data_IF_672551026490
#
_entry.id   IF_672551026490
#
_cell.length_a   1.000
_cell.length_b   1.000
_cell.length_c   1.000
_cell.angle_alpha   90.00
_cell.angle_beta   90.00
_cell.angle_gamma   90.00
#
_symmetry.space_group_name_H-M   'P 1'
#
loop_
_entity.id
_entity.type
_entity.pdbx_description
1 polymer ?
#
# COMPACT_ATOMS: atom_id res chain seq x y z
N UNK A 1 -26.04 -52.69 43.19
CA UNK A 1 -25.91 -53.15 41.59
C UNK A 1 -26.16 -51.43 40.71
N UNK A 2 -25.19 -50.91 40.68
CA UNK A 2 -25.09 -49.27 40.46
C UNK A 2 -23.83 -49.59 39.28
N UNK A 3 -24.76 -49.22 37.85
CA UNK A 3 -23.75 -48.54 36.51
C UNK A 3 -23.43 -47.59 36.12
N UNK A 4 -22.69 -47.02 36.21
CA UNK A 4 -22.14 -45.72 36.07
C UNK A 4 -22.41 -45.11 34.52
N UNK A 5 -23.35 -43.09 34.46
CA UNK A 5 -23.49 -43.00 33.20
C UNK A 5 -22.24 -41.97 33.19
N UNK A 6 -20.86 -42.52 32.61
CA UNK A 6 -19.82 -41.28 32.41
C UNK A 6 -19.20 -41.82 31.46
N UNK A 7 -19.40 -43.00 30.34
CA UNK A 7 -18.46 -43.38 29.38
C UNK A 7 -19.24 -42.47 27.79
N UNK A 8 -19.88 -42.46 28.09
CA UNK A 8 -21.17 -42.15 26.93
C UNK A 8 -21.06 -40.42 26.14
N UNK A 9 -20.33 -39.68 27.45
CA UNK A 9 -20.47 -38.33 26.94
C UNK A 9 -18.77 -37.64 26.56
N UNK A 10 -17.82 -38.79 26.80
CA UNK A 10 -16.16 -38.15 26.55
C UNK A 10 -16.22 -38.90 24.89
N UNK A 11 -17.43 -39.64 24.52
CA UNK A 11 -16.65 -40.42 23.05
C UNK A 11 -17.67 -39.56 22.03
N UNK A 12 -18.25 -38.52 21.85
CA UNK A 12 -19.21 -37.80 21.53
C UNK A 12 -17.78 -36.14 21.07
N UNK A 13 -17.17 -36.26 22.49
CA UNK A 13 -16.33 -34.81 22.32
C UNK A 13 -15.13 -35.19 21.28
N UNK A 14 -14.58 -36.24 20.87
CA UNK A 14 -13.45 -37.01 20.49
C UNK A 14 -13.67 -37.25 19.02
N UNK A 15 -14.70 -37.44 18.58
CA UNK A 15 -15.02 -37.44 16.81
C UNK A 15 -15.40 -35.91 16.40
N UNK A 16 -15.64 -35.19 16.94
CA UNK A 16 -16.00 -33.66 16.53
C UNK A 16 -14.17 -32.79 16.10
N UNK A 17 -13.81 -33.31 17.20
CA UNK A 17 -12.32 -32.75 16.90
C UNK A 17 -11.39 -33.24 15.95
N UNK A 18 -11.59 -34.50 15.34
CA UNK A 18 -10.89 -35.68 13.82
C UNK A 18 -11.32 -35.10 12.65
N UNK A 19 -12.58 -34.27 12.87
CA UNK A 19 -13.26 -34.20 11.39
C UNK A 19 -12.89 -32.59 10.94
N UNK A 20 -11.69 -31.83 11.72
CA UNK A 20 -11.56 -30.52 11.09
C UNK A 20 -10.10 -30.80 10.13
N UNK A 21 -9.51 -31.82 10.23
CA UNK A 21 -8.28 -31.97 9.42
C UNK A 21 -8.60 -31.89 8.29
N UNK A 22 -9.79 -32.07 7.54
CA UNK A 22 -9.95 -31.89 5.98
C UNK A 22 -10.67 -30.43 5.64
N UNK A 23 -10.51 -29.63 6.56
CA UNK A 23 -11.24 -28.13 6.50
C UNK A 23 -10.02 -26.87 6.03
N UNK A 24 -9.08 -27.17 5.97
CA UNK A 24 -8.05 -26.40 6.01
C UNK A 24 -8.28 -24.92 4.56
N UNK A 25 -8.49 -25.63 3.28
CA UNK A 25 -8.97 -25.06 2.03
C UNK A 25 -10.51 -25.07 1.93
N UNK A 26 -11.39 -25.22 2.73
CA UNK A 26 -12.37 -24.82 2.93
C UNK A 26 -13.04 -23.47 3.00
N UNK A 27 -13.43 -22.97 1.68
CA UNK A 27 -13.84 -21.45 2.10
C UNK A 27 -12.83 -20.49 1.12
N UNK A 28 -11.99 -21.22 -0.02
CA UNK A 28 -11.66 -20.75 -1.08
C UNK A 28 -12.56 -20.68 -2.36
N UNK A 29 -13.26 -19.46 -2.63
CA UNK A 29 -14.59 -19.44 -3.21
C UNK A 29 -13.62 -19.15 -4.85
N UNK A 30 -12.76 -19.54 -5.49
CA UNK A 30 -12.10 -19.16 -6.66
C UNK A 30 -11.25 -19.65 -6.63
N UNK A 31 -10.05 -20.36 -8.05
CA UNK A 31 -9.29 -21.31 -8.62
C UNK A 31 -8.78 -20.80 -9.96
N UNK A 32 -7.64 -20.69 -9.86
CA UNK A 32 -6.63 -21.24 -11.41
C UNK A 32 -6.00 -21.72 -11.70
N UNK A 33 -5.91 -22.66 -12.63
CA UNK A 33 -4.65 -24.05 -12.96
C UNK A 33 -3.67 -22.96 -13.20
N UNK A 34 -2.65 -23.85 -12.51
CA UNK A 34 -1.04 -23.61 -12.61
C UNK A 34 -0.67 -24.00 -14.29
N UNK A 35 -0.07 -23.30 -15.17
CA UNK A 35 0.30 -24.59 -16.55
C UNK A 35 1.94 -23.97 -16.46
N UNK A 36 1.97 -24.89 -17.39
CA UNK A 36 3.64 -24.94 -17.60
C UNK A 36 4.75 -25.35 -16.47
N UNK A 37 4.51 -25.84 -15.69
CA UNK A 37 5.35 -25.99 -14.65
C UNK A 37 6.32 -27.07 -14.51
N UNK A 38 7.37 -26.71 -15.32
CA UNK A 38 8.41 -27.70 -15.55
C UNK A 38 10.00 -27.50 -14.60
N UNK A 39 10.02 -26.56 -13.68
CA UNK A 39 11.56 -26.23 -13.22
C UNK A 39 10.52 -26.43 -11.33
N UNK A 40 11.39 -26.29 -10.45
CA UNK A 40 11.58 -25.70 -9.02
C UNK A 40 10.89 -24.81 -8.84
N UNK A 41 11.69 -23.60 -9.62
CA UNK A 41 11.10 -22.22 -9.39
C UNK A 41 10.33 -21.41 -10.31
N UNK A 42 9.26 -20.54 -9.98
CA UNK A 42 8.74 -19.68 -10.95
C UNK A 42 7.85 -18.71 -10.47
N UNK A 43 7.82 -17.97 -11.64
CA UNK A 43 7.48 -16.48 -10.96
C UNK A 43 5.56 -16.77 -11.62
N UNK A 44 5.03 -16.48 -10.73
CA UNK A 44 3.15 -16.45 -11.31
C UNK A 44 2.64 -14.79 -10.94
N UNK A 45 2.79 -13.94 -12.39
CA UNK A 45 1.88 -12.62 -12.31
C UNK A 45 0.71 -12.96 -11.65
N UNK A 46 0.19 -11.76 -10.80
CA UNK A 46 -1.03 -11.40 -10.53
C UNK A 46 -1.41 -10.84 -11.25
N UNK A 47 -3.07 -11.01 -12.36
CA UNK A 47 -3.80 -9.88 -13.09
C UNK A 47 -4.38 -9.63 -12.20
N UNK A 48 -4.81 -8.34 -12.75
CA UNK A 48 -5.90 -7.49 -12.19
C UNK A 48 -7.24 -7.57 -11.66
N UNK A 49 -7.90 -8.99 -12.12
CA UNK A 49 -9.21 -9.31 -11.82
C UNK A 49 -8.95 -9.89 -10.62
N UNK A 50 -8.10 -10.13 -10.02
CA UNK A 50 -7.75 -11.15 -8.77
C UNK A 50 -8.35 -9.98 -7.64
N UNK A 51 -7.82 -8.67 -7.68
CA UNK A 51 -7.33 -7.58 -6.38
C UNK A 51 -8.98 -7.69 -5.93
N UNK A 52 -9.59 -7.69 -6.86
CA UNK A 52 -11.53 -7.29 -6.51
C UNK A 52 -12.04 -8.83 -5.76
N UNK A 53 -11.06 -9.39 -5.47
CA UNK A 53 -12.03 -11.38 -4.65
C UNK A 53 -10.63 -11.11 -3.70
N UNK A 54 -9.38 -10.27 -3.52
CA UNK A 54 -8.71 -10.97 -2.36
C UNK A 54 -9.13 -9.75 -1.52
N UNK A 55 -8.85 -10.46 -0.43
CA UNK A 55 -8.38 -9.63 1.28
C UNK A 55 -7.65 -8.61 0.98
N UNK A 56 -7.73 -7.34 1.58
CA UNK A 56 -6.43 -5.95 1.34
C UNK A 56 -5.10 -6.17 1.69
N UNK A 57 -4.79 -7.29 2.40
CA UNK A 57 -4.36 -7.80 3.15
C UNK A 57 -2.94 -8.72 2.06
N UNK A 58 -3.62 -9.25 0.46
CA UNK A 58 -2.94 -10.76 -0.30
C UNK A 58 -3.24 -11.69 1.34
N UNK A 59 -3.80 -12.10 2.24
CA UNK A 59 -3.74 -13.21 3.07
C UNK A 59 -4.10 -14.18 2.37
N UNK A 60 -5.19 -14.10 1.75
CA UNK A 60 -6.53 -15.33 1.14
C UNK A 60 -6.00 -16.00 -0.13
N UNK A 61 -4.13 -15.84 -0.61
CA UNK A 61 -3.66 -16.85 -1.63
C UNK A 61 -3.07 -18.22 -0.81
N UNK A 62 -3.37 -18.81 -1.64
CA UNK A 62 -2.41 -20.44 -1.66
C UNK A 62 -2.12 -20.86 -2.93
N UNK A 63 -1.26 -21.78 -2.91
CA UNK A 63 -0.94 -22.52 -3.89
C UNK A 63 -1.00 -24.28 -3.80
N UNK A 64 -2.26 -24.54 -4.33
CA UNK A 64 -2.88 -26.20 -4.02
C UNK A 64 -2.18 -27.07 -5.13
N UNK A 65 -1.58 -28.45 -4.85
CA UNK A 65 -1.10 -29.27 -5.42
C UNK A 65 -1.98 -30.74 -5.48
N UNK A 66 -2.72 -30.82 -6.17
CA UNK A 66 -3.15 -32.37 -6.55
C UNK A 66 -2.41 -33.26 -7.32
N UNK A 67 -1.82 -34.26 -6.47
CA UNK A 67 -0.72 -35.50 -6.88
C UNK A 67 -1.37 -36.27 -7.47
N UNK A 68 -1.42 -37.61 -8.80
CA UNK A 68 -1.84 -38.27 -8.75
C UNK A 68 -2.63 -39.37 -8.51
N UNK A 69 -2.39 -39.43 -6.75
CA UNK A 69 -2.98 -39.96 -5.90
C UNK A 69 -3.94 -39.49 -5.51
N UNK A 70 -4.68 -38.51 -5.48
CA UNK A 70 -5.92 -37.63 -5.34
C UNK A 70 -4.57 -36.41 -3.81
N UNK A 71 -4.03 -37.13 -3.28
CA UNK A 71 -3.47 -36.24 -2.39
C UNK A 71 -3.33 -34.83 -2.25
N UNK A 72 -3.43 -34.12 -1.43
CA UNK A 72 -3.32 -32.72 -2.23
C UNK A 72 -2.14 -32.03 -1.11
N UNK A 73 -1.61 -31.25 -1.65
CA UNK A 73 -0.09 -30.53 -1.01
C UNK A 73 -0.13 -28.80 -1.38
N UNK A 74 1.04 -28.41 -0.92
CA UNK A 74 0.33 -26.62 -0.79
C UNK A 74 2.21 -26.69 -0.92
N UNK A 75 2.63 -25.07 -2.30
CA UNK A 75 3.39 -25.09 -2.52
C UNK A 75 3.85 -23.61 -1.68
N UNK A 76 5.19 -23.57 -1.00
CA UNK A 76 5.51 -22.45 -0.49
C UNK A 76 5.35 -21.41 -1.76
N UNK A 77 5.33 -20.05 -1.33
CA UNK A 77 5.57 -19.12 -2.52
C UNK A 77 6.35 -17.79 -1.25
N UNK A 78 6.92 -16.79 -1.96
CA UNK A 78 6.86 -15.21 -1.79
C UNK A 78 6.43 -14.49 -2.85
N UNK A 79 5.22 -13.02 -1.56
CA UNK A 79 4.82 -12.31 -2.57
C UNK A 79 5.96 -11.41 -3.08
N UNK A 80 6.08 -11.46 -4.50
CA UNK A 80 6.80 -9.84 -5.22
C UNK A 80 5.93 -8.78 -5.38
N UNK A 81 6.92 -7.57 -5.23
CA UNK A 81 6.22 -6.69 -5.13
C UNK A 81 7.24 -5.87 -6.13
N UNK A 82 6.56 -5.58 -7.50
CA UNK A 82 7.76 -4.80 -8.42
C UNK A 82 7.67 -3.10 -7.97
N UNK A 83 7.96 -2.35 -6.86
CA UNK A 83 7.73 -1.28 -6.67
C UNK A 83 8.96 -0.55 -6.94
N UNK A 84 9.17 0.97 -7.41
CA UNK A 84 10.55 1.79 -7.72
C UNK A 84 11.28 1.39 -6.02
N UNK A 85 12.25 1.05 -5.87
CA UNK A 85 13.28 1.10 -4.59
C UNK A 85 13.86 2.26 -4.57
N UNK A 86 13.95 3.31 -3.91
CA UNK A 86 14.36 4.43 -3.99
C UNK A 86 16.04 3.72 -2.59
N UNK A 87 17.09 3.50 -3.63
CA UNK A 87 18.17 3.51 -2.71
C UNK A 87 19.03 4.67 -2.56
N UNK A 88 18.62 5.04 -1.48
CA UNK A 88 19.19 6.22 -0.84
C UNK A 88 20.49 5.93 0.17
N UNK A 89 21.59 6.48 -0.63
CA UNK A 89 23.08 6.02 0.05
C UNK A 89 22.94 7.66 0.52
N UNK A 90 23.26 7.70 2.00
CA UNK A 90 23.61 9.21 2.50
C UNK A 90 25.10 8.92 2.32
N UNK A 91 25.40 10.24 1.77
CA UNK A 91 27.12 10.46 1.66
C UNK A 91 27.59 11.07 3.16
N UNK A 92 28.28 10.86 4.21
CA UNK A 92 29.12 11.64 4.88
C UNK A 92 29.65 12.66 3.95
N UNK A 93 30.23 13.74 4.34
CA UNK A 93 30.92 14.89 3.86
C UNK A 93 31.65 15.97 4.55
N UNK A 94 32.45 16.69 4.61
CA UNK A 94 32.80 17.83 5.61
C UNK A 94 32.29 19.22 4.70
N UNK A 95 32.06 20.21 5.30
CA UNK A 95 32.33 21.46 5.49
C UNK A 95 33.73 21.70 5.41
N UNK A 96 33.73 22.40 4.10
CA UNK A 96 35.02 23.43 4.15
C UNK A 96 35.51 24.52 4.64
N UNK A 97 34.37 25.35 3.64
CA UNK A 97 34.34 26.57 3.84
C UNK A 97 32.48 27.26 3.92
N UNK A 98 32.88 28.64 4.64
CA UNK A 98 31.76 28.98 4.37
C UNK A 98 32.01 30.84 4.84
N UNK A 99 31.25 31.16 3.72
CA UNK A 99 31.79 32.82 3.23
C UNK A 99 30.83 33.52 3.18
N UNK A 100 30.21 34.78 2.95
CA UNK A 100 29.31 35.55 2.81
C UNK A 100 29.95 37.10 1.89
N UNK A 101 29.03 37.40 1.16
CA UNK A 101 28.88 38.32 0.42
C UNK A 101 27.81 39.43 0.67
N UNK A 102 27.44 40.74 0.27
CA UNK A 102 25.99 40.97 0.15
C UNK A 102 25.19 40.31 -0.54
N UNK A 103 23.98 40.05 -0.34
CA UNK A 103 23.61 38.88 -1.46
C UNK A 103 23.87 37.72 -1.43
N UNK A 104 24.96 36.78 -1.03
CA UNK A 104 25.25 35.62 -1.47
C UNK A 104 25.52 35.17 -0.54
N UNK A 105 25.68 33.91 -0.23
CA UNK A 105 26.18 32.96 1.01
C UNK A 105 26.85 31.94 0.60
N UNK A 106 28.08 31.35 0.61
CA UNK A 106 28.44 30.25 0.08
C UNK A 106 28.95 29.36 1.19
N UNK A 107 29.15 27.98 0.58
CA UNK A 107 29.06 26.78 1.21
C UNK A 107 30.04 25.76 0.16
N UNK A 108 31.17 25.61 0.84
CA UNK A 108 31.78 24.66 -0.17
C UNK A 108 32.08 22.95 0.80
N UNK A 109 31.95 22.01 0.36
CA UNK A 109 31.75 20.79 0.59
C UNK A 109 32.73 20.27 0.13
N UNK A 110 33.48 18.76 1.07
CA UNK A 110 34.50 18.13 0.45
C UNK A 110 33.55 16.80 0.65
N UNK A 111 33.53 15.64 -0.31
CA UNK A 111 32.81 14.66 -0.90
C UNK A 111 33.97 13.38 -0.34
N UNK A 112 33.95 12.29 -0.13
CA UNK A 112 34.49 11.32 -0.36
C UNK A 112 35.25 10.81 -1.66
N UNK A 113 36.13 10.49 -2.15
CA UNK A 113 36.62 10.43 -3.21
C UNK A 113 35.66 8.51 -3.78
N UNK A 114 35.52 8.87 -5.10
CA UNK A 114 35.07 7.59 -5.84
C UNK A 114 33.14 7.10 -5.64
N UNK A 115 32.80 8.23 -4.83
CA UNK A 115 31.15 8.45 -4.73
C UNK A 115 30.50 9.28 -5.78
N UNK A 116 29.32 8.68 -5.72
CA UNK A 116 28.46 9.86 -6.68
C UNK A 116 27.28 10.26 -6.30
N UNK A 117 26.48 11.58 -6.31
CA UNK A 117 26.21 12.14 -5.74
C UNK A 117 24.82 12.73 -7.12
N UNK A 118 23.50 12.99 -6.67
CA UNK A 118 22.65 13.67 -7.42
C UNK A 118 21.64 14.50 -6.55
N UNK A 119 21.53 14.57 -5.21
CA UNK A 119 20.42 15.15 -5.18
C UNK A 119 21.23 15.91 -3.01
N UNK A 120 20.90 17.13 -3.55
CA UNK A 120 21.63 17.63 -2.08
C UNK A 120 20.12 18.17 -1.26
N UNK A 121 20.04 17.75 0.09
CA UNK A 121 19.07 18.54 0.90
C UNK A 121 19.55 19.33 1.72
N UNK A 122 19.21 20.13 2.15
CA UNK A 122 19.55 21.47 2.48
C UNK A 122 18.65 21.64 4.44
N UNK A 123 19.26 21.60 5.34
CA UNK A 123 18.40 21.93 7.01
C UNK A 123 18.42 23.21 6.60
N UNK A 124 17.89 24.10 7.13
CA UNK A 124 18.20 25.40 7.09
C UNK A 124 17.42 25.88 8.23
N UNK A 125 17.80 27.02 8.93
CA UNK A 125 17.61 27.78 10.73
C UNK A 125 16.23 28.07 10.28
N UNK A 126 16.23 28.86 9.05
CA UNK A 126 14.60 29.73 8.45
C UNK A 126 13.74 29.20 8.44
N UNK A 127 12.87 29.75 9.71
CA UNK A 127 11.11 29.10 9.39
C UNK A 127 10.42 29.54 7.91
N UNK A 128 10.64 30.60 7.47
CA UNK A 128 9.85 31.49 6.26
C UNK A 128 11.33 31.65 5.30
N UNK A 129 11.26 31.57 4.12
CA UNK A 129 12.31 32.41 2.87
C UNK A 129 11.63 31.70 1.62
N UNK A 130 12.71 32.69 0.53
CA UNK A 130 12.03 32.46 -0.58
C UNK A 130 13.40 32.84 -1.35
N UNK A 131 14.29 31.60 -1.94
CA UNK A 131 15.36 31.93 -1.96
C UNK A 131 15.37 31.65 -3.74
N UNK A 132 16.94 31.79 -4.13
CA UNK A 132 17.78 30.65 -5.07
C UNK A 132 19.11 30.32 -5.09
N UNK A 133 19.28 29.44 -5.58
CA UNK A 133 20.47 28.33 -4.95
C UNK A 133 20.94 27.85 -6.35
N UNK A 134 22.53 28.37 -6.48
CA UNK A 134 23.30 27.95 -7.51
C UNK A 134 24.30 26.16 -6.79
N UNK A 135 24.62 25.75 -7.43
CA UNK A 135 25.38 24.25 -7.28
C UNK A 135 26.48 23.90 -8.49
N UNK A 136 27.29 24.05 -8.19
CA UNK A 136 28.73 23.92 -8.56
C UNK A 136 29.85 22.74 -8.44
N UNK A 137 30.26 21.93 -9.25
CA UNK A 137 31.36 20.88 -8.89
C UNK A 137 32.69 21.23 -9.26
N UNK A 138 33.69 21.27 -8.54
CA UNK A 138 35.25 21.22 -8.91
C UNK A 138 35.98 19.89 -8.73
N UNK A 139 36.88 19.56 -9.45
CA UNK A 139 38.25 18.31 -9.26
C UNK A 139 39.21 19.26 -8.22
N UNK A 140 39.56 20.54 -8.25
CA UNK A 140 40.61 21.15 -8.20
C UNK A 140 40.25 22.61 -6.87
N UNK A 141 39.31 23.04 -6.43
CA UNK A 141 38.47 24.19 -6.30
C UNK A 141 38.87 25.67 -6.61
N UNK A 142 39.86 25.23 -7.74
CA UNK A 142 40.02 26.14 -8.81
C UNK A 142 39.10 26.66 -10.24
N UNK A 143 38.89 25.58 -10.93
CA UNK A 143 37.68 25.55 -11.95
C UNK A 143 36.50 24.85 -11.02
N UNK A 144 35.60 25.79 -11.62
CA UNK A 144 34.13 25.45 -11.51
C UNK A 144 33.39 25.12 -12.29
N UNK A 145 32.63 24.03 -12.67
CA UNK A 145 31.68 23.30 -13.13
C UNK A 145 29.68 23.35 -12.92
N UNK A 146 28.69 24.17 -13.50
CA UNK A 146 27.41 24.41 -12.99
C UNK A 146 26.98 23.14 -12.89
N UNK A 147 26.31 23.05 -11.92
CA UNK A 147 25.59 21.92 -11.61
C UNK A 147 24.12 21.61 -11.78
N UNK A 148 23.53 22.99 -10.94
CA UNK A 148 22.07 23.74 -11.07
C UNK A 148 22.18 24.82 -10.71
N UNK A 149 21.39 25.95 -11.45
CA UNK A 149 21.36 27.11 -11.54
C UNK A 149 19.78 27.52 -10.94
N UNK A 150 19.69 28.52 -10.44
CA UNK A 150 18.56 29.17 -9.75
C UNK A 150 17.45 28.44 -9.02
N UNK A 151 17.89 27.42 -8.49
CA UNK A 151 16.69 26.54 -8.27
C UNK A 151 16.27 26.84 -7.15
N UNK A 152 14.51 26.85 -6.65
CA UNK A 152 14.11 27.96 -5.23
C UNK A 152 14.08 27.00 -4.18
N UNK A 153 14.51 27.64 -3.65
CA UNK A 153 14.61 27.16 -2.10
C UNK A 153 13.23 27.88 -1.14
N UNK A 154 11.82 27.14 -0.63
CA UNK A 154 11.19 27.96 0.01
C UNK A 154 10.94 27.35 0.81
N UNK A 155 10.44 28.07 2.29
CA UNK A 155 9.92 27.27 3.39
C UNK A 155 8.58 28.26 3.64
N UNK A 156 6.87 27.87 3.67
CA UNK A 156 6.36 28.38 4.06
C UNK A 156 5.34 28.10 5.25
N UNK A 157 5.56 28.32 6.73
CA UNK A 157 5.08 28.17 7.83
C UNK A 157 4.28 29.09 8.42
N UNK A 158 3.05 29.11 8.48
CA UNK A 158 2.03 29.42 8.98
C UNK A 158 0.59 28.79 9.61
N UNK A 159 -0.20 29.55 9.75
CA UNK A 159 -1.54 28.70 10.43
C UNK A 159 -2.18 27.84 9.68
N UNK A 160 -1.35 28.00 8.19
CA UNK A 160 -2.50 26.96 6.87
C UNK A 160 -1.77 25.72 6.63
N UNK A 161 -0.37 25.72 6.55
CA UNK A 161 0.62 24.74 6.09
C UNK A 161 1.97 24.89 6.82
N UNK A 162 2.59 23.79 6.96
CA UNK A 162 4.13 23.96 7.29
C UNK A 162 4.87 23.02 5.96
N UNK A 163 5.32 24.30 5.29
CA UNK A 163 6.10 23.27 3.90
C UNK A 163 7.43 23.93 3.72
N UNK A 164 8.28 23.23 3.35
CA UNK A 164 9.59 23.19 3.17
C UNK A 164 9.93 22.08 1.83
N UNK A 165 10.94 23.04 0.81
CA UNK A 165 11.13 22.51 -0.66
C UNK A 165 12.58 23.03 -0.83
N UNK A 166 13.66 22.27 -0.37
CA UNK A 166 14.93 22.94 0.20
C UNK A 166 16.21 21.52 -0.15
N UNK A 167 15.69 21.38 -1.31
CA UNK A 167 16.34 20.06 -2.07
C UNK A 167 16.54 20.88 -3.46
N UNK A 168 17.86 20.49 -3.61
CA UNK A 168 18.54 20.43 -5.19
C UNK A 168 19.12 19.48 -5.80
N UNK A 169 17.99 18.98 -6.53
CA UNK A 169 18.95 18.12 -8.07
C UNK A 169 19.68 18.46 -8.99
N UNK A 170 20.22 17.73 -9.25
CA UNK A 170 21.36 18.04 -10.47
C UNK A 170 22.01 16.38 -11.19
N UNK A 171 22.67 16.79 -12.32
CA UNK A 171 22.89 15.73 -12.82
C UNK A 171 23.85 14.60 -11.96
N UNK A 172 24.19 13.61 -12.08
CA UNK A 172 24.98 12.25 -11.28
C UNK A 172 26.44 12.55 -11.72
N UNK A 173 27.11 13.20 -10.94
CA UNK A 173 28.38 13.77 -10.79
C UNK A 173 29.03 12.85 -9.31
N UNK A 174 30.76 12.77 -9.56
CA UNK A 174 31.40 12.51 -8.61
C UNK A 174 32.53 13.49 -8.48
N UNK A 175 32.51 14.86 -8.38
CA UNK A 175 33.18 15.51 -8.40
C UNK A 175 33.32 15.74 -6.69
N UNK A 176 35.13 15.84 -6.09
CA UNK A 176 34.84 16.00 -5.03
C UNK A 176 34.93 17.16 -4.26
N UNK A 177 34.92 18.37 -4.81
CA UNK A 177 33.95 19.43 -4.29
C UNK A 177 32.66 20.27 -4.45
N UNK A 178 32.06 20.43 -3.78
CA UNK A 178 30.24 20.64 -4.27
C UNK A 178 30.76 22.35 -3.71
N UNK A 179 30.05 23.74 -4.25
CA UNK A 179 29.72 24.86 -3.79
C UNK A 179 28.56 25.43 -4.09
N UNK A 180 27.62 25.23 -2.61
CA UNK A 180 26.62 26.02 -2.52
C UNK A 180 26.65 27.15 -2.91
N UNK A 181 25.55 28.04 -3.62
CA UNK A 181 25.18 29.38 -3.35
C UNK A 181 24.07 29.96 -2.95
N UNK A 182 23.79 30.39 -1.66
CA UNK A 182 22.47 30.70 -1.92
C UNK A 182 22.30 32.35 -1.94
N UNK A 183 21.20 33.11 -3.07
CA UNK A 183 21.55 34.50 -3.21
C UNK A 183 19.97 34.41 -1.97
N UNK A 184 20.44 35.83 -0.80
CA UNK A 184 19.33 35.97 -0.37
C UNK A 184 20.01 37.32 0.78
N UNK A 185 19.21 38.40 0.95
CA UNK A 185 19.52 39.38 1.72
C UNK A 185 19.33 38.92 3.66
N UNK A 186 19.23 37.99 3.65
CA UNK A 186 19.74 37.91 5.34
C UNK A 186 20.11 36.09 5.28
N UNK A 187 20.85 35.86 6.28
CA UNK A 187 21.96 34.58 6.86
C UNK A 187 20.99 33.37 6.63
N UNK A 188 20.90 32.27 5.69
CA UNK A 188 20.06 31.21 5.64
C UNK A 188 20.90 30.57 6.95
N UNK A 189 22.21 30.29 7.45
CA UNK A 189 22.64 29.64 8.35
C UNK A 189 21.92 28.37 8.60
N UNK A 190 22.99 27.66 7.30
CA UNK A 190 23.12 26.06 7.48
C UNK A 190 23.20 25.32 8.72
N UNK A 191 22.12 24.36 8.71
CA UNK A 191 22.36 23.62 10.29
C UNK A 191 23.13 22.18 9.57
N UNK A 192 22.58 22.17 8.18
CA UNK A 192 23.26 20.59 8.09
C UNK A 192 22.55 20.48 6.75
N UNK A 193 23.36 19.70 5.79
CA UNK A 193 23.23 19.25 4.47
C UNK A 193 23.11 17.38 4.47
N UNK A 194 22.15 17.08 3.74
CA UNK A 194 22.54 15.86 3.18
C UNK A 194 22.65 15.29 1.28
N UNK A 195 23.49 14.67 1.30
CA UNK A 195 24.37 14.74 -0.08
C UNK A 195 23.72 13.08 -0.39
N UNK A 196 23.11 12.93 -1.21
CA UNK A 196 22.32 11.18 -1.24
C UNK A 196 22.61 10.81 -2.80
N UNK A 197 23.01 9.95 -3.00
CA UNK A 197 23.10 9.19 -4.75
C UNK A 197 21.64 8.37 -4.48
N UNK A 198 20.72 9.05 -5.39
CA UNK A 198 19.66 8.49 -5.84
C UNK A 198 19.44 7.65 -7.05
N UNK A 199 19.45 6.27 -6.78
CA UNK A 199 19.56 5.41 -7.50
C UNK A 199 17.92 5.11 -7.25
N UNK A 200 17.17 4.75 -8.71
CA UNK A 200 16.16 4.24 -8.75
C UNK A 200 16.22 3.22 -9.80
N UNK A 201 16.06 2.46 -8.64
CA UNK A 201 16.10 0.60 -9.80
C UNK A 201 14.29 0.84 -10.28
N UNK A 202 13.91 0.98 -11.29
CA UNK A 202 12.78 1.20 -12.25
C UNK A 202 11.76 0.21 -11.43
N UNK A 203 10.89 0.48 -10.85
CA UNK A 203 9.73 -0.18 -10.69
C UNK A 203 8.56 -0.70 -11.68
N UNK A 204 8.08 -1.64 -11.62
CA UNK A 204 7.17 -2.61 -13.02
C UNK A 204 5.81 -2.14 -12.56
N UNK A 205 5.51 -0.50 -12.93
CA UNK A 205 4.34 -0.05 -12.68
C UNK A 205 3.39 -0.10 -13.97
N UNK A 206 2.03 -0.34 -13.91
CA UNK A 206 0.97 -0.20 -14.82
C UNK A 206 0.24 0.88 -14.83
N UNK A 207 0.46 2.00 -15.92
CA UNK A 207 -0.22 3.01 -15.74
C UNK A 207 -1.77 3.46 -15.59
N UNK A 208 -2.61 3.93 -14.87
CA UNK A 208 -3.87 3.52 -14.95
C UNK A 208 -4.83 5.10 -15.06
N UNK A 209 -5.35 4.69 -16.23
CA UNK A 209 -6.39 6.25 -16.16
C UNK A 209 -7.63 6.00 -15.31
N UNK A 210 -7.86 7.06 -15.07
CA UNK A 210 -9.48 7.50 -14.48
C UNK A 210 -10.26 6.46 -15.26
N UNK A 211 -11.85 5.80 -15.03
CA UNK A 211 -12.97 5.80 -15.61
C UNK A 211 -13.54 6.51 -15.09
N UNK A 212 -13.73 7.26 -14.17
CA UNK A 212 -14.74 8.41 -14.35
C UNK A 212 -13.50 9.50 -13.04
N UNK A 213 -13.65 10.19 -13.50
CA UNK A 213 -12.90 11.58 -12.80
C UNK A 213 -13.69 12.85 -12.81
N UNK A 214 -14.15 13.71 -11.75
CA UNK A 214 -14.88 14.71 -11.19
C UNK A 214 -14.32 15.33 -10.21
N UNK A 215 -14.51 17.04 -10.10
CA UNK A 215 -14.08 17.58 -9.91
C UNK A 215 -15.04 18.37 -9.26
N UNK A 216 -15.39 18.54 -7.67
CA UNK A 216 -16.35 19.10 -7.42
C UNK A 216 -15.94 20.27 -6.42
N UNK A 217 -16.22 21.68 -6.84
CA UNK A 217 -16.11 22.89 -5.86
C UNK A 217 -17.06 23.09 -4.41
N UNK A 218 -16.62 22.82 -3.33
CA UNK A 218 -17.15 22.90 -1.89
C UNK A 218 -17.20 24.36 -1.75
N UNK A 219 -18.10 25.20 -1.91
CA UNK A 219 -17.63 26.88 -1.79
C UNK A 219 -17.97 27.26 -0.13
N UNK A 220 -19.07 26.34 0.61
CA UNK A 220 -18.97 26.70 1.96
C UNK A 220 -17.71 25.81 2.65
N UNK A 221 -16.93 24.79 2.42
CA UNK A 221 -15.78 24.30 2.90
C UNK A 221 -14.41 24.86 2.27
N UNK A 222 -14.60 25.54 1.47
CA UNK A 222 -13.43 26.49 0.31
C UNK A 222 -12.70 25.33 0.23
N UNK A 223 -13.50 24.17 0.04
CA UNK A 223 -12.19 22.84 -0.75
C UNK A 223 -12.70 22.53 -2.49
N UNK A 224 -12.03 21.95 -2.72
CA UNK A 224 -12.16 21.36 -4.16
C UNK A 224 -11.79 19.69 -4.25
N UNK A 225 -12.98 19.26 -4.30
CA UNK A 225 -12.72 17.21 -3.96
C UNK A 225 -12.69 16.74 -5.49
N UNK A 226 -11.91 15.73 -5.60
CA UNK A 226 -11.77 15.10 -6.74
C UNK A 226 -12.09 13.85 -6.23
N UNK A 227 -13.19 13.42 -7.25
CA UNK A 227 -13.32 11.80 -7.24
C UNK A 227 -13.03 11.42 -8.04
N UNK A 228 -12.40 9.89 -8.39
CA UNK A 228 -11.59 9.18 -8.96
C UNK A 228 -11.81 7.82 -9.01
N UNK A 229 -12.46 7.21 -9.80
CA UNK A 229 -12.63 5.81 -9.93
C UNK A 229 -12.12 4.99 -11.37
N UNK A 230 -11.44 3.75 -10.71
CA UNK A 230 -11.14 2.98 -11.62
C UNK A 230 -12.25 2.31 -12.22
N UNK A 231 -11.55 1.83 -13.53
CA UNK A 231 -12.36 0.35 -13.80
C UNK A 231 -12.61 -0.70 -12.98
N UNK A 232 -11.65 -0.92 -12.10
CA UNK A 232 -11.90 -2.70 -11.34
C UNK A 232 -10.85 -2.18 -10.24
N UNK A 233 -10.74 -2.89 -8.92
CA UNK A 233 -9.94 -2.47 -8.16
C UNK A 233 -8.99 -3.31 -8.32
N UNK A 234 -8.00 -2.42 -7.92
CA UNK A 234 -6.10 -2.76 -7.84
C UNK A 234 -5.70 -2.41 -6.99
N UNK A 235 -4.18 -2.00 -6.78
CA UNK A 235 -3.60 -1.84 -6.25
C UNK A 235 -2.49 -0.44 -6.59
N UNK A 236 -2.98 0.39 -5.62
CA UNK A 236 -2.38 2.01 -6.16
C UNK A 236 -1.01 2.28 -5.54
N UNK A 237 -0.15 2.53 -5.94
CA UNK A 237 1.25 3.16 -4.78
C UNK A 237 1.49 4.76 -5.51
N UNK A 238 1.05 5.33 -6.18
CA UNK A 238 1.03 6.58 -6.62
C UNK A 238 -0.05 7.54 -7.37
N UNK A 239 -0.65 8.38 -7.10
CA UNK A 239 -1.59 9.27 -7.80
C UNK A 239 -0.63 10.88 -8.41
N UNK A 240 -0.73 10.91 -9.68
CA UNK A 240 -0.74 12.15 -10.51
C UNK A 240 -1.64 13.33 -10.81
N UNK A 241 -1.65 14.20 -10.65
CA UNK A 241 -2.53 14.92 -10.97
C UNK A 241 -2.42 15.78 -12.02
N UNK A 242 -3.18 15.87 -13.07
CA UNK A 242 -2.92 16.86 -14.39
C UNK A 242 -3.36 18.40 -13.77
N UNK A 243 -2.45 19.11 -13.72
CA UNK A 243 -3.26 20.83 -13.24
C UNK A 243 -2.72 22.06 -14.14
N UNK A 244 -3.72 22.63 -14.86
CA UNK A 244 -3.23 23.19 -16.12
C UNK A 244 -2.69 24.29 -15.22
N UNK A 245 -2.89 24.83 -14.69
CA UNK A 245 -2.73 26.80 -13.73
C UNK A 245 -1.39 26.24 -14.10
N UNK A 246 -0.62 27.77 -14.51
CA UNK A 246 0.65 28.36 -14.89
C UNK A 246 1.05 29.48 -13.76
N UNK A 247 0.14 29.50 -13.01
CA UNK A 247 0.82 30.38 -11.76
C UNK A 247 0.99 29.78 -10.59
N UNK A 248 2.03 30.40 -9.74
CA UNK A 248 2.39 29.98 -8.24
C UNK A 248 1.28 29.36 -7.60
N UNK A 249 1.42 28.14 -7.03
CA UNK A 249 0.26 27.97 -5.92
C UNK A 249 0.73 26.59 -4.78
N UNK A 250 0.89 27.07 -4.09
CA UNK A 250 0.49 25.75 -2.95
C UNK A 250 -0.69 25.81 -1.82
N UNK A 251 -1.16 24.16 -1.74
CA UNK A 251 -2.92 23.95 -0.80
C UNK A 251 -2.57 22.77 -0.14
N UNK A 252 -2.70 23.10 0.75
CA UNK A 252 -2.99 21.55 1.75
C UNK A 252 -4.09 20.25 0.47
N UNK A 253 -3.59 19.52 0.53
CA UNK A 253 -3.84 17.81 -0.15
C UNK A 253 -4.17 16.98 1.18
N UNK A 254 -5.20 16.24 0.85
CA UNK A 254 -5.43 14.88 1.47
C UNK A 254 -5.83 14.41 0.70
N UNK A 255 -5.31 13.09 0.61
CA UNK A 255 -5.46 11.98 -0.63
C UNK A 255 -6.37 10.70 0.61
N UNK A 256 -7.29 10.34 0.08
CA UNK A 256 -8.05 9.16 0.93
C UNK A 256 -8.97 8.38 -0.01
N UNK A 257 -9.29 7.00 0.25
CA UNK A 257 -9.54 5.98 -0.02
C UNK A 257 -11.15 6.01 0.10
N UNK A 258 -12.14 5.11 -0.48
CA UNK A 258 -13.15 4.45 0.04
C UNK A 258 -12.73 3.23 0.79
N UNK A 259 -12.63 3.29 2.14
CA UNK A 259 -12.35 2.12 2.80
C UNK A 259 -13.90 0.96 2.65
N UNK A 260 -15.09 1.26 2.69
CA UNK A 260 -16.30 1.15 3.03
C UNK A 260 -17.49 1.72 2.94
N UNK A 261 -18.61 0.78 2.34
CA UNK A 261 -19.88 2.01 1.97
C UNK A 261 -20.92 0.76 3.10
N UNK A 262 -21.65 1.45 3.84
CA UNK A 262 -23.08 0.30 4.12
C UNK A 262 -24.45 1.46 3.55
N UNK A 263 -25.66 0.58 2.93
CA UNK A 263 -26.83 1.19 2.69
C UNK A 263 -27.61 1.06 4.29
N UNK A 264 -28.15 2.96 4.51
CA UNK A 264 -28.57 2.83 5.55
C UNK A 264 -29.98 3.59 5.52
N UNK A 265 -30.83 3.80 6.27
CA UNK A 265 -32.63 4.35 5.86
C UNK A 265 -32.06 5.29 5.76
N UNK A 266 -31.38 6.26 5.64
CA UNK A 266 -30.26 7.73 5.52
C UNK A 266 -29.84 7.54 4.22
N UNK A 267 -29.49 6.66 3.24
CA UNK A 267 -29.09 6.50 1.95
C UNK A 267 -27.61 5.51 2.14
N UNK A 268 -26.88 5.74 1.29
CA UNK A 268 -25.41 4.99 1.26
C UNK A 268 -24.31 5.98 2.44
N UNK A 269 -23.93 5.24 3.48
CA UNK A 269 -22.92 6.56 3.77
C UNK A 269 -21.34 5.70 3.44
N UNK A 270 -20.73 6.67 2.55
CA UNK A 270 -19.37 6.30 2.51
C UNK A 270 -18.03 6.33 3.73
N UNK A 271 -17.28 5.37 3.68
CA UNK A 271 -16.48 5.66 4.97
C UNK A 271 -14.81 5.73 4.24
N UNK A 272 -14.69 6.98 4.15
CA UNK A 272 -13.29 7.01 3.50
C UNK A 272 -12.19 6.92 4.52
N UNK A 273 -10.63 6.53 4.08
CA UNK A 273 -9.70 6.80 5.05
C UNK A 273 -8.77 7.69 4.54
N UNK A 274 -7.90 7.78 5.05
CA UNK A 274 -6.77 8.85 4.82
C UNK A 274 -5.93 8.14 4.07
N UNK A 275 -4.85 8.30 3.26
CA UNK A 275 -3.18 7.83 3.01
C UNK A 275 -2.53 8.86 3.16
N UNK A 276 -2.94 10.14 2.69
CA UNK A 276 -1.84 11.21 3.09
C UNK A 276 -2.22 12.13 3.09
N UNK A 277 -1.24 13.22 3.95
CA UNK A 277 -1.79 14.54 4.09
C UNK A 277 -0.74 15.41 3.33
N UNK A 278 -0.70 16.06 2.71
CA UNK A 278 0.38 16.35 2.00
C UNK A 278 0.10 17.72 1.13
N UNK A 279 1.21 19.19 0.49
CA UNK A 279 1.00 20.23 -0.43
C UNK A 279 1.07 19.86 -1.90
N UNK A 280 0.38 20.01 -2.19
CA UNK A 280 0.13 20.37 -3.81
C UNK A 280 0.58 21.41 -3.91
N UNK A 281 1.80 21.58 -4.79
CA UNK A 281 2.70 22.81 -4.85
C UNK A 281 3.00 22.86 -6.32
N UNK A 282 3.26 24.46 -6.89
CA UNK A 282 3.79 24.38 -8.27
C UNK A 282 5.72 24.41 -8.48
N UNK A 283 5.96 24.20 -7.02
CA UNK A 283 7.26 23.38 -7.25
C UNK A 283 7.90 22.38 -7.23
N UNK A 284 6.66 21.43 -7.65
CA UNK A 284 7.30 19.80 -7.61
C UNK A 284 6.10 19.28 -8.75
N UNK A 285 6.26 18.46 -8.93
CA UNK A 285 5.37 17.41 -9.90
C UNK A 285 4.33 16.94 -8.81
N UNK A 286 3.11 17.33 -9.11
CA UNK A 286 1.94 17.16 -8.69
C UNK A 286 1.91 15.61 -8.69
N UNK A 287 2.72 14.67 -8.15
CA UNK A 287 2.90 13.24 -7.89
C UNK A 287 3.07 12.89 -6.68
N UNK A 288 2.06 11.76 -5.97
CA UNK A 288 2.06 11.70 -4.42
C UNK A 288 2.57 10.18 -4.03
N UNK A 289 3.25 9.97 -3.87
CA UNK A 289 3.64 8.51 -3.56
C UNK A 289 2.40 8.06 -2.45
N UNK A 290 1.62 7.01 -2.12
CA UNK A 290 1.09 6.56 -1.14
C UNK A 290 1.00 4.96 -0.55
N UNK A 291 0.52 4.84 0.43
CA UNK A 291 0.70 3.63 0.97
C UNK A 291 -0.22 2.65 0.10
N UNK A 292 0.63 1.07 -0.40
CA UNK A 292 0.00 0.58 -1.82
C UNK A 292 -1.51 0.28 -1.04
N UNK A 293 -2.09 0.59 -1.91
CA UNK A 293 -3.42 0.37 -1.48
C UNK A 293 -4.87 -0.21 -2.26
N UNK A 294 -5.13 -1.10 -2.39
CA UNK A 294 -5.78 -2.02 -3.52
C UNK A 294 -7.25 -1.28 -3.06
N UNK A 295 -7.64 -0.59 -3.78
CA UNK A 295 -8.84 -0.40 -3.90
C UNK A 295 -9.46 0.60 -5.50
N UNK A 296 -10.69 0.67 -5.21
CA UNK A 296 -11.43 1.59 -6.72
C UNK A 296 -11.36 2.85 -7.10
N UNK A 297 -12.23 3.55 -5.60
CA UNK A 297 -12.22 4.90 -5.39
C UNK A 297 -11.48 5.41 -4.53
N UNK A 298 -10.77 6.65 -5.08
CA UNK A 298 -9.75 7.61 -4.93
C UNK A 298 -10.43 9.08 -4.31
N UNK A 299 -10.45 10.05 -3.61
CA UNK A 299 -10.92 11.24 -3.33
C UNK A 299 -9.54 12.08 -2.66
N UNK A 300 -9.66 13.03 -3.70
CA UNK A 300 -8.54 13.90 -3.22
C UNK A 300 -9.15 15.44 -2.86
N UNK A 301 -9.13 15.94 -1.55
CA UNK A 301 -9.21 17.19 -1.05
C UNK A 301 -8.19 18.18 -0.97
N UNK A 302 -8.39 19.30 -1.79
CA UNK A 302 -7.38 20.12 -1.74
C UNK A 302 -8.61 21.63 -0.81
N UNK A 303 -7.76 22.36 -0.41
CA UNK A 303 -7.99 23.42 0.84
C UNK A 303 -7.67 24.41 0.08
N UNK A 304 -9.13 25.23 -0.87
CA UNK A 304 -8.79 26.49 -1.27
C UNK A 304 -8.14 27.58 -1.04
N UNK A 305 -9.01 27.52 0.55
CA UNK A 305 -9.19 28.92 1.43
C UNK A 305 -9.72 29.97 0.35
N UNK A 306 -9.09 31.39 0.80
CA UNK A 306 -10.02 32.04 -0.23
C UNK A 306 -9.15 32.25 -1.81
N UNK A 307 -8.54 31.34 -2.58
CA UNK A 307 -8.10 31.49 -3.75
C UNK A 307 -8.67 30.05 -4.65
N UNK A 308 -8.94 31.09 -5.73
CA UNK A 308 -9.96 30.40 -6.89
C UNK A 308 -9.49 28.96 -6.86
N UNK A 309 -10.69 28.28 -6.87
CA UNK A 309 -10.02 26.50 -7.35
C UNK A 309 -9.10 26.49 -8.67
N UNK A 310 -7.90 25.34 -8.35
CA UNK A 310 -7.15 25.04 -9.24
C UNK A 310 -7.91 24.71 -10.76
N UNK A 311 -7.48 24.53 -12.04
CA UNK A 311 -8.00 23.76 -13.52
C UNK A 311 -7.49 22.49 -12.67
N UNK A 312 -7.90 21.48 -12.92
CA UNK A 312 -7.56 19.90 -12.83
C UNK A 312 -8.01 19.11 -13.84
N UNK A 313 -7.39 18.92 -14.86
CA UNK A 313 -7.92 17.91 -16.19
C UNK A 313 -7.51 17.12 -16.26
N UNK A 314 -6.77 16.03 -15.29
CA UNK A 314 -7.38 14.58 -14.92
C UNK A 314 -6.24 14.41 -14.09
N UNK A 315 -6.30 12.74 -13.64
CA UNK A 315 -4.80 11.95 -13.57
C UNK A 315 -4.91 10.91 -13.91
N UNK A 316 -3.58 10.82 -13.29
CA UNK A 316 -2.65 9.35 -13.67
C UNK A 316 -2.43 8.60 -12.38
N UNK A 317 -2.62 7.40 -12.05
CA UNK A 317 -2.47 5.92 -10.66
C UNK A 317 -1.39 5.32 -11.41
N UNK A 318 -0.65 5.10 -10.83
CA UNK A 318 0.58 4.20 -10.48
C UNK A 318 0.05 2.48 -10.15
N UNK A 319 0.09 1.75 -10.81
CA UNK A 319 -0.18 0.41 -10.27
C UNK A 319 1.05 -0.65 -9.76
N UNK A 320 1.75 -0.96 -9.22
CA UNK A 320 2.75 -2.19 -9.23
C UNK A 320 2.47 -3.29 -9.62
N UNK A 321 3.26 -3.97 -10.09
CA UNK A 321 3.18 -5.45 -10.70
C UNK A 321 3.25 -6.30 -9.65
N UNK A 322 2.33 -7.35 -9.12
CA UNK A 322 2.68 -8.40 -7.88
C UNK A 322 2.70 -9.74 -8.85
N UNK A 323 3.20 -10.30 -8.61
CA UNK A 323 3.97 -11.55 -8.40
C UNK A 323 4.25 -12.68 -6.95
N UNK A 324 3.81 -14.01 -7.27
CA UNK A 324 4.18 -15.31 -6.35
C UNK A 324 5.71 -15.54 -7.25
N UNK A 325 6.10 -15.87 -6.11
CA UNK A 325 7.80 -16.93 -6.57
C UNK A 325 7.56 -18.02 -5.59
N UNK A 326 7.22 -18.76 -6.72
CA UNK A 326 6.64 -20.41 -5.95
C UNK A 326 7.60 -21.20 -5.90
N UNK A 327 8.22 -22.75 -4.78
CA UNK A 327 8.59 -23.38 -5.02
C UNK A 327 7.63 -24.79 -5.59
N UNK A 328 8.00 -25.53 -5.99
CA UNK A 328 7.78 -26.47 -6.41
C UNK A 328 8.49 -27.79 -6.42
N UNK A 329 7.82 -29.14 -5.33
CA UNK A 329 9.18 -29.55 -4.95
C UNK A 329 8.17 -30.61 -5.75
N UNK A 330 7.36 -31.07 -5.25
CA UNK A 330 6.83 -33.02 -6.28
C UNK A 330 5.68 -32.56 -7.15
N UNK A 331 5.74 -33.24 -8.56
CA UNK A 331 4.90 -33.15 -8.97
C UNK A 331 3.63 -33.40 -8.94
N UNK A 332 2.58 -32.96 -9.72
CA UNK A 332 1.36 -32.88 -9.43
C UNK A 332 0.64 -31.49 -10.49
N UNK A 333 -0.68 -31.34 -10.06
CA UNK A 333 -2.29 -30.62 -10.55
C UNK A 333 -1.77 -29.45 -9.76
N UNK A 334 -1.15 -27.82 -10.17
CA UNK A 334 -1.00 -26.75 -9.33
C UNK A 334 -2.42 -26.23 -9.76
N UNK A 335 -3.21 -25.46 -8.56
CA UNK A 335 -4.10 -24.09 -8.70
C UNK A 335 -3.16 -23.32 -7.86
N UNK A 336 -3.41 -22.09 -8.48
CA UNK A 336 -4.08 -20.57 -7.52
C UNK A 336 -5.76 -20.77 -6.70
N UNK A 337 -5.49 -20.28 -5.67
CA UNK A 337 -7.14 -20.28 -4.79
C UNK A 337 -6.96 -19.52 -4.18
N UNK A 338 -8.34 -18.99 -4.02
CA UNK A 338 -8.30 -17.49 -3.16
C UNK A 338 -9.41 -17.23 -3.48
N UNK A 339 -9.93 -15.92 -2.62
CA UNK A 339 -10.87 -15.38 -2.09
C UNK A 339 -11.56 -16.04 -0.95
N UNK A 340 -10.87 -16.35 -0.16
CA UNK A 340 -11.10 -16.85 1.55
C UNK A 340 -11.56 -15.33 2.39
N UNK A 341 -12.21 -14.45 3.15
CA UNK A 341 -12.27 -13.91 3.87
C UNK A 341 -12.29 -14.02 5.26
N UNK A 342 -12.21 -15.06 5.86
CA UNK A 342 -11.41 -15.94 6.80
C UNK A 342 -10.12 -16.11 6.71
N UNK A 343 -9.52 -16.30 5.91
CA UNK A 343 -8.00 -17.09 5.69
C UNK A 343 -7.03 -16.02 6.33
N UNK A 344 -5.65 -16.84 6.69
CA UNK A 344 -4.78 -15.78 7.58
C UNK A 344 -3.60 -15.75 6.46
N UNK A 345 -2.67 -15.04 7.18
CA UNK A 345 -1.20 -14.77 6.00
C UNK A 345 -0.83 -16.51 6.11
N UNK A 346 -0.14 -17.07 5.04
CA UNK A 346 0.69 -18.06 5.12
C UNK A 346 2.09 -17.50 5.45
N UNK A 347 2.62 -19.11 6.62
CA UNK A 347 4.34 -18.34 6.86
C UNK A 347 4.59 -19.25 6.31
N UNK A 348 5.98 -19.55 5.39
CA UNK A 348 6.65 -20.95 4.87
C UNK A 348 7.68 -19.97 5.60
N UNK A 349 9.21 -21.52 5.46
CA UNK A 349 10.52 -20.73 5.81
C UNK A 349 10.98 -19.91 5.09
N UNK A 350 10.58 -20.07 3.31
CA UNK A 350 10.74 -19.37 2.53
C UNK A 350 10.92 -18.18 2.67
N UNK A 351 10.36 -17.30 3.29
CA UNK A 351 10.44 -15.81 3.43
C UNK A 351 11.72 -15.26 4.38
N UNK A 352 12.74 -16.48 5.04
CA UNK A 352 13.57 -16.24 5.38
C UNK A 352 14.95 -17.04 4.70
N UNK A 353 14.03 -17.58 2.93
CA UNK A 353 15.51 -17.76 2.37
C UNK A 353 15.58 -17.11 0.90
N UNK A 354 15.15 -15.53 0.92
CA UNK A 354 14.98 -15.48 -0.28
C UNK A 354 16.13 -15.07 -1.07
N UNK A 355 17.49 -15.40 -0.60
CA UNK A 355 18.68 -15.38 -1.20
C UNK A 355 19.00 -16.58 -1.89
N UNK A 356 18.27 -17.37 -1.60
CA UNK A 356 17.93 -18.98 -2.59
C UNK A 356 17.07 -19.19 -3.45
N UNK A 357 16.47 -17.81 -3.52
CA UNK A 357 15.21 -17.92 -4.76
C UNK A 357 16.40 -17.39 -5.90
N UNK A 358 15.90 -17.90 -7.47
CA UNK A 358 16.85 -17.44 -8.50
C UNK A 358 16.43 -15.56 -8.86
N UNK A 359 17.74 -14.84 -9.42
CA UNK A 359 17.29 -13.94 -9.74
C UNK A 359 15.75 -13.68 -10.91
N UNK A 360 15.87 -14.44 -11.81
CA UNK A 360 14.96 -15.19 -12.70
C UNK A 360 14.01 -15.90 -12.64
N UNK A 361 13.20 -16.06 -12.22
CA UNK A 361 12.13 -17.49 -12.15
C UNK A 361 11.68 -17.51 -13.32
N UNK A 362 11.33 -18.63 -13.93
CA UNK A 362 10.54 -18.69 -15.16
C UNK A 362 9.43 -18.50 -14.50
N UNK A 363 8.87 -17.79 -16.04
CA UNK A 363 6.92 -17.66 -15.66
C UNK A 363 6.11 -18.64 -16.02
N UNK A 364 4.97 -18.68 -15.27
CA UNK A 364 3.94 -19.27 -14.80
C UNK A 364 3.16 -18.79 -15.49
N UNK A 365 2.02 -19.70 -16.27
CA UNK A 365 0.65 -18.99 -16.89
C UNK A 365 -0.33 -19.24 -16.09
N UNK A 366 -1.11 -18.39 -15.65
CA UNK A 366 -3.13 -18.81 -15.32
C UNK A 366 -3.50 -19.16 -15.84
N UNK A 367 -4.18 -20.23 -15.82
CA UNK A 367 -5.59 -20.60 -16.64
C UNK A 367 -6.94 -19.69 -16.58
N UNK A 368 -7.81 -19.58 -17.01
CA UNK A 368 -9.16 -19.16 -16.93
C UNK A 368 -9.43 -19.25 -15.46
N UNK A 369 -10.42 -18.31 -14.47
CA UNK A 369 -10.67 -18.40 -13.49
C UNK A 369 -12.01 -19.68 -13.45
N UNK A 370 -11.97 -19.98 -12.42
CA UNK A 370 -13.16 -21.18 -11.76
C UNK A 370 -13.74 -21.00 -10.45
N UNK A 371 -15.38 -20.91 -10.82
CA UNK A 371 -15.75 -20.84 -9.08
C UNK A 371 -15.69 -22.06 -8.46
N UNK A 372 -14.65 -22.17 -7.14
CA UNK A 372 -14.56 -23.43 -6.99
C UNK A 372 -16.49 -23.53 -6.10
N UNK A 373 -16.49 -24.96 -5.96
CA UNK A 373 -18.19 -25.80 -5.02
C UNK A 373 -17.54 -25.46 -4.39
N UNK A 374 -17.59 -24.44 -3.13
CA UNK A 374 -17.77 -24.98 -1.86
C UNK A 374 -18.65 -26.18 -1.55
N UNK A 375 -18.16 -26.95 -1.12
CA UNK A 375 -18.88 -28.02 -0.58
C UNK A 375 -19.06 -28.34 1.20
N UNK A 376 -19.98 -27.10 0.87
CA UNK A 376 -20.53 -26.43 2.41
C UNK A 376 -21.02 -25.08 2.55
N UNK A 377 -22.11 -24.85 2.27
CA UNK A 377 -23.00 -24.21 2.60
C UNK A 377 -23.49 -24.08 4.16
N UNK A 378 -22.42 -23.38 4.80
CA UNK A 378 -22.73 -23.86 6.20
C UNK A 378 -24.05 -23.85 6.28
N UNK A 379 -24.76 -25.19 6.82
CA UNK A 379 -26.04 -24.90 7.18
C UNK A 379 -26.71 -24.38 8.05
N UNK A 380 -27.21 -23.29 7.65
CA UNK A 380 -27.67 -22.03 8.76
C UNK A 380 -28.18 -22.97 10.17
N UNK A 381 -27.42 -22.35 11.44
CA UNK A 381 -27.49 -22.77 12.64
C UNK A 381 -28.43 -22.76 12.79
N UNK A 382 -29.31 -24.03 13.65
CA UNK A 382 -31.03 -24.81 13.70
C UNK A 382 -31.44 -23.44 14.66
N UNK A 383 -30.47 -22.74 15.16
CA UNK A 383 -31.00 -20.98 15.60
C UNK A 383 -31.71 -20.46 15.01
N UNK A 384 -31.50 -20.48 13.55
CA UNK A 384 -32.02 -19.47 12.83
C UNK A 384 -33.19 -19.75 12.09
N UNK A 385 -33.82 -21.34 12.83
CA UNK A 385 -35.28 -21.31 12.30
C UNK A 385 -36.43 -21.26 13.04
N UNK A 386 -36.91 -19.96 12.95
CA UNK A 386 -38.35 -19.84 13.73
C UNK A 386 -39.05 -20.88 13.95
N UNK A 387 -39.55 -21.69 13.42
CA UNK A 387 -39.84 -23.12 14.30
C UNK A 387 -39.03 -24.02 15.14
N UNK A 388 -37.72 -24.41 15.22
CA UNK A 388 -37.13 -24.20 16.48
C UNK A 388 -37.09 -23.62 17.39
N UNK A 389 -37.32 -22.66 17.66
CA UNK A 389 -37.13 -21.47 19.04
C UNK A 389 -38.50 -21.62 19.02
N UNK A 390 -39.70 -22.01 18.80
CA UNK A 390 -40.64 -21.86 19.02
C UNK A 390 -40.87 -23.10 19.84
N UNK A 391 -40.41 -24.29 18.99
CA UNK A 391 -40.33 -25.70 19.86
C UNK A 391 -39.58 -25.47 21.41
N UNK A 392 -38.45 -25.02 21.44
CA UNK A 392 -37.61 -24.69 22.21
C UNK A 392 -38.58 -24.44 23.50
N UNK A 393 -38.80 -23.19 23.15
CA UNK A 393 -39.95 -22.57 23.86
C UNK A 393 -40.59 -23.29 24.46
N UNK A 394 -41.75 -23.85 23.98
CA UNK A 394 -42.68 -24.58 24.69
C UNK A 394 -42.23 -25.83 25.17
N UNK A 395 -41.13 -26.61 24.55
CA UNK A 395 -40.56 -26.94 25.26
C UNK A 395 -40.16 -26.99 27.22
N UNK A 396 -39.52 -25.85 27.12
CA UNK A 396 -39.43 -24.86 28.47
C UNK A 396 -40.34 -24.69 29.28
N UNK A 397 -41.56 -24.14 28.58
CA UNK A 397 -42.96 -23.96 29.00
C UNK A 397 -43.37 -25.34 29.70
N UNK A 398 -43.56 -26.08 28.99
CA UNK A 398 -43.75 -27.63 29.58
C UNK A 398 -43.50 -28.09 30.58
N UNK A 399 -41.86 -27.86 30.31
CA UNK A 399 -40.92 -28.35 31.84
C UNK A 399 -40.85 -27.62 33.12
N UNK A 400 -41.35 -25.94 33.02
CA UNK A 400 -41.49 -25.25 33.78
C UNK A 400 -42.81 -25.32 34.58
N UNK A 401 -43.88 -25.42 33.69
CA UNK A 401 -45.40 -25.90 34.24
C UNK A 401 -45.20 -27.28 34.82
N UNK A 402 -45.01 -28.30 34.79
CA UNK A 402 -44.50 -29.33 35.53
C UNK A 402 -43.66 -29.54 37.01
N UNK A 403 -43.10 -28.67 36.72
CA UNK A 403 -42.03 -28.02 37.73
C UNK A 403 -42.89 -27.29 38.84
N UNK A 404 -43.96 -26.36 38.39
CA UNK A 404 -44.66 -26.01 39.39
C UNK A 404 -46.00 -26.59 40.23
N UNK A 405 -46.75 -27.53 38.79
CA UNK A 405 -47.31 -28.53 39.57
C UNK A 405 -46.71 -29.73 40.28
N UNK A 406 -45.28 -29.79 40.47
CA UNK A 406 -44.94 -30.72 41.20
C UNK A 406 -44.85 -30.13 42.96
N UNK A 407 -44.40 -28.85 42.46
CA UNK A 407 -44.25 -27.85 43.55
C UNK A 407 -45.84 -27.92 44.39
N UNK A 408 -46.56 -27.73 43.59
CA UNK A 408 -47.84 -27.12 44.49
C UNK A 408 -48.64 -29.08 45.01
N UNK A 409 -48.04 -29.90 44.25
CA UNK A 409 -48.58 -31.44 44.86
C UNK A 409 -48.37 -31.93 46.22
N UNK A 410 -46.42 -30.73 46.56
CA UNK A 410 -45.65 -31.47 47.59
C UNK A 410 -45.83 -30.50 48.76
N UNK A 411 -46.44 -29.00 48.80
CA UNK A 411 -47.07 -28.23 49.70
C UNK A 411 -48.26 -28.30 49.92
#
# INVERSE_FOLDING_TARGET
MNLRPSLFVSLTLVVVLLAEAKAQYRGYAYQRQLQGQAQQWHAIPLPDSLFGRLQPNLADIRILGVQPGGDTVEAPYVLRRHEREWVQKPLSFSMLNQSSQPGRYQYTFKLPQGREVNQLELQLDRENFDWRARLEGSHDQQEWHLLADRQRLLAIKNGLADYRFTTLRFPRTNYPFLRLSIYSDESPKLLGASLTELDTLPGRYQERKPARFAVVHDKKERQSRVEISLAQVVPVSAIRLQVADTLAYYRPLRIQYLADSAETPRGWQYRYQTLLSSTLSSLEGAEFSVPTTIARHFRLIIDNYDNAPLQLEGARLSSPQWELVARFAVPGTYYLVYGNAAARPARYDLDRFTDTIPEAPDPLQLGPEEQRQSRGALARPLFSHKGWLWAVMGAIMVLLGWFTLQMLRKG
#
